data_IF_003376561384
#
_entry.id   IF_003376561384
#
_cell.length_a   1.000
_cell.length_b   1.000
_cell.length_c   1.000
_cell.angle_alpha   90.00
_cell.angle_beta   90.00
_cell.angle_gamma   90.00
#
_symmetry.space_group_name_H-M   'P 1'
#
loop_
_entity.id
_entity.type
_entity.pdbx_description
1 polymer ?
#
# COMPACT_ATOMS: atom_id res chain seq x y z
N UNK A 1 -14.54 8.41 -17.28
CA UNK A 1 -13.80 7.98 -17.62
C UNK A 1 -13.05 7.45 -16.18
N UNK A 2 -12.93 6.10 -16.42
CA UNK A 2 -12.86 5.55 -14.94
C UNK A 2 -11.57 5.72 -14.85
N UNK A 3 -10.55 6.29 -13.92
CA UNK A 3 -9.39 5.89 -13.39
C UNK A 3 -8.88 4.87 -13.05
N UNK A 4 -8.17 4.29 -13.04
CA UNK A 4 -7.90 2.77 -12.60
C UNK A 4 -6.16 2.90 -11.93
N UNK A 5 -5.60 2.41 -10.51
CA UNK A 5 -4.28 2.49 -9.73
C UNK A 5 -4.14 0.95 -10.32
N UNK A 6 -2.75 0.90 -10.21
CA UNK A 6 -1.97 -0.83 -10.10
C UNK A 6 -1.47 -0.86 -9.35
N UNK A 7 -1.52 -1.71 -8.30
CA UNK A 7 0.49 -2.10 -7.84
C UNK A 7 1.31 -1.97 -8.50
N UNK A 8 2.20 -1.02 -8.16
CA UNK A 8 3.24 -0.88 -8.69
C UNK A 8 4.57 -1.68 -8.29
N UNK A 9 4.49 -1.52 -6.77
CA UNK A 9 5.63 -2.13 -6.29
C UNK A 9 5.03 -2.49 -4.87
N UNK A 10 5.38 -3.73 -4.58
CA UNK A 10 4.98 -4.10 -3.12
C UNK A 10 6.21 -5.03 -2.76
N UNK A 11 6.81 -4.21 -1.74
CA UNK A 11 7.95 -4.96 -0.59
C UNK A 11 7.70 -4.93 0.45
N UNK A 12 6.62 -4.41 1.13
CA UNK A 12 6.11 -4.57 2.40
C UNK A 12 6.08 -6.21 2.99
N UNK A 13 7.21 -6.61 3.91
CA UNK A 13 7.47 -7.37 4.78
C UNK A 13 7.43 -7.50 6.49
N UNK A 14 6.85 -8.07 7.26
CA UNK A 14 6.51 -7.88 8.82
C UNK A 14 6.81 -9.29 8.64
N UNK A 15 6.90 -9.57 10.23
CA UNK A 15 6.72 -10.81 11.36
C UNK A 15 5.18 -11.15 11.28
N UNK A 16 5.28 -12.78 11.14
CA UNK A 16 4.31 -13.68 11.36
C UNK A 16 3.04 -13.25 12.03
N UNK A 17 3.31 -12.70 12.78
CA UNK A 17 2.86 -12.19 14.17
C UNK A 17 1.92 -10.57 14.11
N UNK A 18 2.83 -9.81 13.08
CA UNK A 18 1.91 -8.44 13.05
C UNK A 18 1.25 -8.36 12.14
N UNK A 19 1.41 -9.39 11.09
CA UNK A 19 0.79 -10.06 9.82
C UNK A 19 -0.71 -10.50 10.02
N UNK A 20 -0.81 -11.41 11.01
CA UNK A 20 -1.90 -11.90 11.54
C UNK A 20 -2.79 -10.69 12.42
N UNK A 21 -2.04 -9.95 13.79
CA UNK A 21 -3.08 -9.02 14.10
C UNK A 21 -3.60 -8.02 13.18
N UNK A 22 -2.73 -7.62 12.26
CA UNK A 22 -3.22 -6.62 10.94
C UNK A 22 -4.52 -7.07 10.48
N UNK A 23 -4.45 -8.34 10.08
CA UNK A 23 -5.29 -9.42 8.95
C UNK A 23 -6.71 -9.23 9.99
N UNK A 24 -6.30 -9.52 11.34
CA UNK A 24 -7.64 -9.55 12.35
C UNK A 24 -7.97 -8.36 12.89
N UNK A 25 -7.52 -6.77 13.06
CA UNK A 25 -7.95 -5.83 13.04
C UNK A 25 -8.73 -5.06 11.86
N UNK A 26 -8.10 -5.38 10.42
CA UNK A 26 -9.04 -5.01 9.12
C UNK A 26 -9.97 -5.94 9.17
N UNK A 27 -10.30 -7.35 9.54
CA UNK A 27 -11.42 -7.81 9.77
C UNK A 27 -12.56 -7.17 10.77
N UNK A 28 -11.93 -6.76 11.74
CA UNK A 28 -13.01 -6.39 12.67
C UNK A 28 -13.86 -4.81 11.89
N UNK A 29 -12.53 -3.83 11.13
CA UNK A 29 -13.22 -2.95 10.60
C UNK A 29 -13.49 -3.09 9.50
N UNK A 30 -13.90 -3.87 8.80
CA UNK A 30 -14.82 -4.82 7.57
C UNK A 30 -13.73 -4.66 6.43
N UNK A 31 -13.09 -4.52 6.12
CA UNK A 31 -11.40 -4.91 5.49
C UNK A 31 -11.49 -6.48 5.45
N UNK A 32 -11.08 -6.66 3.93
CA UNK A 32 -10.54 -7.86 3.69
C UNK A 32 -8.91 -7.70 3.37
N UNK A 33 -8.02 -8.38 4.00
CA UNK A 33 -6.81 -8.48 3.95
C UNK A 33 -6.16 -9.51 3.80
N UNK A 34 -5.09 -9.54 2.79
CA UNK A 34 -3.98 -10.99 2.67
C UNK A 34 -3.04 -10.88 2.57
N UNK A 35 -1.91 -11.57 3.28
CA UNK A 35 -0.40 -11.31 3.71
C UNK A 35 -0.01 -12.83 3.12
N UNK A 36 1.21 -12.91 2.18
CA UNK A 36 2.25 -13.53 1.88
C UNK A 36 3.70 -12.98 2.05
N UNK A 37 4.93 -13.91 2.65
CA UNK A 37 6.01 -13.61 1.88
C UNK A 37 6.43 -13.53 1.36
N UNK A 38 5.51 -14.20 -0.19
CA UNK A 38 5.88 -13.98 -1.71
C UNK A 38 5.14 -12.45 -2.25
N UNK A 39 4.40 -12.45 -1.94
CA UNK A 39 3.54 -11.31 -2.69
C UNK A 39 3.09 -9.75 -1.73
N UNK A 40 3.48 -10.40 0.01
CA UNK A 40 3.45 -8.81 0.56
C UNK A 40 2.10 -9.11 0.64
N UNK A 41 1.78 -7.82 1.93
CA UNK A 41 -0.04 -7.15 1.75
C UNK A 41 -0.89 -6.89 0.67
N UNK A 42 -1.57 -7.83 0.67
CA UNK A 42 -2.64 -7.63 -0.39
C UNK A 42 -3.93 -7.10 0.10
N UNK A 43 -5.01 -6.09 -0.60
CA UNK A 43 -6.08 -5.41 -0.23
C UNK A 43 -7.02 -5.84 -1.76
N UNK A 44 -7.96 -5.01 -1.50
CA UNK A 44 -9.17 -5.41 -2.77
C UNK A 44 -8.63 -4.09 -3.90
N UNK A 45 -8.40 -4.59 -4.85
CA UNK A 45 -8.31 -3.58 -6.24
C UNK A 45 -8.13 -1.88 -5.91
N UNK A 46 -9.72 -1.34 -5.06
CA UNK A 46 -9.43 -0.18 -5.59
C UNK A 46 -8.61 0.52 -4.70
N UNK A 47 -7.25 1.38 -5.38
CA UNK A 47 -6.60 2.15 -4.76
C UNK A 47 -6.65 3.21 -3.99
N UNK A 48 -8.23 3.36 -3.57
CA UNK A 48 -8.95 4.70 -3.15
C UNK A 48 -8.60 3.96 -1.69
N UNK A 49 -8.76 2.52 -1.79
CA UNK A 49 -9.24 1.91 -0.16
C UNK A 49 -7.67 1.44 0.26
N UNK A 50 -6.38 1.40 -0.93
CA UNK A 50 -5.25 1.23 -0.57
C UNK A 50 -4.97 2.75 0.34
N UNK A 51 -4.66 4.03 -0.22
CA UNK A 51 -4.90 4.98 0.60
C UNK A 51 -5.53 5.56 1.87
N UNK A 52 -6.95 5.04 2.05
CA UNK A 52 -7.88 5.20 3.43
C UNK A 52 -7.16 4.21 4.05
N UNK A 53 -6.93 3.01 3.78
CA UNK A 53 -6.12 2.16 4.91
C UNK A 53 -5.42 2.72 5.26
N UNK A 54 -4.06 3.16 5.00
CA UNK A 54 -2.67 3.63 5.01
C UNK A 54 -2.81 4.76 6.54
N UNK A 55 -4.62 5.67 6.03
CA UNK A 55 -4.86 6.85 6.66
C UNK A 55 -5.11 6.75 8.36
N UNK A 56 -5.63 5.23 8.23
CA UNK A 56 -6.78 4.44 9.87
C UNK A 56 -5.54 4.56 10.95
N UNK A 57 -6.11 5.15 11.86
CA UNK A 57 -5.31 4.98 13.01
C UNK A 57 -4.73 3.75 13.52
N UNK A 58 -6.19 2.84 13.39
CA UNK A 58 -6.08 1.87 13.63
C UNK A 58 -4.75 0.40 13.09
N UNK A 59 -4.87 0.67 11.07
CA UNK A 59 -3.90 0.71 10.81
C UNK A 59 -2.20 0.79 10.52
N UNK A 60 -2.10 2.36 11.37
CA UNK A 60 -1.20 2.85 11.31
C UNK A 60 -0.40 2.40 12.82
N UNK A 61 -1.40 1.96 13.45
CA UNK A 61 -0.99 1.27 14.96
C UNK A 61 -1.17 0.01 14.94
N UNK A 62 -1.25 -0.96 13.62
CA UNK A 62 -0.92 -2.32 13.81
C UNK A 62 0.38 -2.37 12.96
N UNK A 63 0.78 -1.82 12.27
CA UNK A 63 2.29 -1.73 11.59
C UNK A 63 2.84 -0.70 12.19
N UNK A 64 2.79 -0.03 13.34
CA UNK A 64 3.84 0.24 14.33
C UNK A 64 4.87 -0.33 15.19
N UNK A 65 5.51 -1.84 14.32
CA UNK A 65 6.61 -2.77 14.50
C UNK A 65 7.41 -2.26 13.98
N UNK A 66 8.62 -2.79 15.24
CA UNK A 66 10.18 -2.78 14.22
C UNK A 66 10.45 -3.87 13.17
N UNK A 67 9.38 -4.60 13.07
CA UNK A 67 9.88 -5.30 12.11
C UNK A 67 9.30 -5.18 10.73
N UNK A 68 8.38 -4.22 10.49
CA UNK A 68 7.51 -3.50 9.24
C UNK A 68 8.42 -3.07 8.54
N UNK A 69 9.32 -3.77 7.16
CA UNK A 69 9.91 -2.85 6.28
C UNK A 69 9.49 -2.84 4.96
N UNK A 70 9.30 -1.89 4.52
CA UNK A 70 9.47 -2.10 2.53
C UNK A 70 8.44 -0.71 2.17
N UNK A 71 8.60 -1.15 0.97
CA UNK A 71 7.63 -0.08 0.02
C UNK A 71 6.19 -0.86 -0.57
N UNK A 72 4.75 0.10 -0.33
CA UNK A 72 3.81 0.10 -1.04
C UNK A 72 3.77 1.24 -2.06
N UNK A 73 3.88 0.63 -3.23
CA UNK A 73 3.66 1.82 -4.63
C UNK A 73 2.74 1.79 -5.57
N UNK A 74 1.95 2.53 -5.62
CA UNK A 74 1.09 2.59 -6.48
C UNK A 74 1.21 3.86 -8.01
N UNK A 75 0.83 3.49 -9.08
CA UNK A 75 0.71 3.93 -10.10
C UNK A 75 -0.27 4.42 -11.00
N UNK A 76 -0.71 5.39 -11.61
CA UNK A 76 -2.13 5.25 -12.06
C UNK A 76 -1.64 5.28 -13.33
N UNK A 77 -1.94 4.47 -14.50
CA UNK A 77 -1.78 3.96 -15.83
C UNK A 77 -2.60 4.93 -16.26
N UNK A 78 -3.98 5.29 -16.11
CA UNK A 78 -4.82 5.91 -16.86
C UNK A 78 -5.60 7.00 -16.60
N UNK A 79 -5.91 7.98 -17.10
CA UNK A 79 -6.84 9.68 -17.19
C UNK A 79 -5.89 10.88 -16.71
N UNK A 80 -6.31 12.12 -16.04
CA UNK A 80 -5.80 13.05 -15.65
C UNK A 80 -4.96 12.81 -15.12
N UNK A 81 -4.53 12.12 -13.98
CA UNK A 81 -3.30 11.28 -13.30
C UNK A 81 -2.30 10.25 -13.58
N UNK A 82 -2.30 10.18 -15.04
CA UNK A 82 -1.56 9.07 -15.69
C UNK A 82 -0.06 9.74 -15.50
N UNK A 83 0.91 8.54 -15.06
CA UNK A 83 1.75 9.13 -14.62
C UNK A 83 2.33 9.08 -13.27
N UNK A 84 1.06 9.27 -12.42
CA UNK A 84 1.19 9.68 -11.31
C UNK A 84 2.20 8.68 -10.15
N UNK A 85 2.61 8.61 -9.18
CA UNK A 85 2.81 7.35 -8.53
C UNK A 85 2.68 8.38 -7.23
N UNK A 86 1.84 7.16 -6.00
CA UNK A 86 2.13 7.52 -5.09
C UNK A 86 2.54 5.89 -4.39
N UNK A 87 2.61 6.14 -2.54
CA UNK A 87 3.10 5.40 -1.92
C UNK A 87 3.12 5.53 -0.22
N UNK A 88 4.02 4.26 0.21
CA UNK A 88 3.77 4.58 1.43
C UNK A 88 5.35 3.98 1.65
N UNK A 89 6.28 4.63 2.30
CA UNK A 89 7.74 3.66 3.11
C UNK A 89 7.33 3.60 4.34
N UNK A 90 8.19 2.20 4.68
CA UNK A 90 7.83 1.67 5.98
C UNK A 90 9.64 1.19 6.36
N UNK A 91 9.86 1.59 7.40
CA UNK A 91 11.17 1.47 8.26
C UNK A 91 11.09 1.13 9.31
N UNK A 92 11.06 -0.44 10.29
CA UNK A 92 11.02 -0.28 11.41
C UNK A 92 9.67 0.19 11.92
N UNK A 93 8.80 0.00 11.05
CA UNK A 93 6.88 0.39 11.27
C UNK A 93 7.15 1.76 11.58
N UNK A 94 7.67 2.73 11.18
CA UNK A 94 7.40 4.17 10.92
C UNK A 94 7.34 4.46 9.44
N UNK A 95 5.86 5.05 9.39
CA UNK A 95 5.30 5.33 7.99
C UNK A 95 5.58 6.26 7.32
N UNK A 96 6.06 6.66 5.94
CA UNK A 96 6.46 7.82 5.46
C UNK A 96 5.67 7.89 4.00
N UNK A 97 4.88 8.84 3.84
CA UNK A 97 4.36 9.19 2.69
C UNK A 97 5.24 9.21 1.31
N UNK A 98 5.40 8.87 0.61
CA UNK A 98 5.72 8.85 -1.15
C UNK A 98 5.13 9.66 -2.16
N UNK A 99 5.54 10.52 -2.76
CA UNK A 99 4.97 10.80 -4.21
C UNK A 99 5.69 11.55 -4.69
N UNK A 100 5.85 11.02 -6.51
CA UNK A 100 6.52 11.36 -7.70
C UNK A 100 5.26 11.20 -8.64
N UNK A 101 5.92 12.06 -9.73
CA UNK A 101 5.46 12.73 -11.24
C UNK A 101 6.52 11.83 -11.96
N UNK A 102 5.92 10.79 -12.64
CA UNK A 102 6.41 9.85 -13.37
C UNK A 102 6.00 10.59 -15.06
N UNK A 103 7.03 11.49 -15.83
CA UNK A 103 6.78 11.70 -16.93
C UNK A 103 6.59 10.78 -17.78
N UNK A 104 5.98 9.92 -18.37
CA UNK A 104 6.08 9.05 -19.83
C UNK A 104 6.41 9.65 -20.77
N UNK A 105 8.00 9.46 -21.23
CA UNK A 105 8.60 10.07 -22.23
C UNK A 105 8.28 8.74 -23.52
N UNK A 106 7.34 9.37 -24.34
CA UNK A 106 6.82 8.74 -25.44
C UNK A 106 8.02 8.40 -26.05
N UNK A 107 9.25 7.17 -26.58
CA UNK A 107 9.86 6.63 -27.32
C UNK A 107 9.24 6.23 -28.74
N UNK A 108 10.10 7.16 -29.26
CA UNK A 108 9.91 7.35 -30.84
C UNK A 108 10.42 5.93 -31.67
#
# INVERSE_FOLDING_TARGET
MSWSIGKYKNTLRMSDKVAQRLIAEAKENGQSLYYSDEDGLSLDPDAMEWMDFFWDDWAIAALNDPSVNGDVVFLCADGDQAGQIWGYRFTAGHMVKLSADVHLTETE
#
